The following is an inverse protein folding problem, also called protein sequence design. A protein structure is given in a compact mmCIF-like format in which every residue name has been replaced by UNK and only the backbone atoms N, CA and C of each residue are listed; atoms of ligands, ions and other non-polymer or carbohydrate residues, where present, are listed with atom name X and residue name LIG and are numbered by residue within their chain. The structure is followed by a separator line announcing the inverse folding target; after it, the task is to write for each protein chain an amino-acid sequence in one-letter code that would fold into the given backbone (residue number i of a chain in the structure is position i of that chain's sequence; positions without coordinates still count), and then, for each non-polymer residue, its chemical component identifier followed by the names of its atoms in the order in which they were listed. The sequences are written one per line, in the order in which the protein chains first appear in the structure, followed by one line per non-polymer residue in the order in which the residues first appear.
data_IF_290840455630
#
_entry.id   IF_290840455630
#
_cell.length_a   1.000
_cell.length_b   1.000
_cell.length_c   1.000
_cell.angle_alpha   90.00
_cell.angle_beta   90.00
_cell.angle_gamma   90.00
#
_symmetry.space_group_name_H-M   'P 1'
#
loop_
_entity.id
_entity.type
_entity.pdbx_description
1 polymer ?
#
# COMPACT_ATOMS: atom_id res chain seq x y z
N UNK A 1 65.06 -8.35 -17.55
CA UNK A 1 63.58 -8.77 -17.77
C UNK A 1 62.95 -9.90 -17.09
N UNK A 2 62.50 -9.82 -15.65
CA UNK A 2 61.35 -10.78 -15.02
C UNK A 2 60.35 -9.72 -14.98
N UNK A 3 59.20 -10.09 -14.82
CA UNK A 3 57.75 -9.91 -14.96
C UNK A 3 57.28 -9.58 -13.41
N UNK A 4 56.75 -8.65 -13.04
CA UNK A 4 56.31 -8.79 -11.63
C UNK A 4 55.21 -9.47 -11.16
N UNK A 5 54.81 -9.75 -10.06
CA UNK A 5 54.04 -11.19 -9.70
C UNK A 5 53.03 -10.33 -8.82
N UNK A 6 51.75 -10.51 -8.80
CA UNK A 6 50.44 -10.13 -8.99
C UNK A 6 50.49 -10.09 -7.07
N UNK A 7 50.91 -9.40 -6.61
CA UNK A 7 50.85 -8.76 -5.37
C UNK A 7 50.28 -7.62 -4.61
N UNK A 8 50.72 -6.59 -5.48
CA UNK A 8 50.82 -5.17 -5.13
C UNK A 8 49.22 -4.47 -4.97
N UNK A 9 47.97 -5.14 -4.96
CA UNK A 9 46.72 -4.23 -4.04
C UNK A 9 46.37 -5.03 -3.23
N UNK A 10 47.30 -4.90 -2.13
CA UNK A 10 47.10 -4.59 -0.47
C UNK A 10 46.30 -2.55 -0.91
N UNK A 11 44.99 -2.47 -1.36
CA UNK A 11 44.86 -1.31 -0.85
C UNK A 11 44.35 -1.31 0.53
N UNK A 12 45.08 -0.41 1.61
CA UNK A 12 44.77 -0.33 2.85
C UNK A 12 43.37 -0.13 3.24
N UNK A 13 42.97 -0.99 3.64
CA UNK A 13 40.93 -1.37 3.75
C UNK A 13 41.20 -0.91 5.24
N UNK A 14 42.17 0.08 5.54
CA UNK A 14 41.71 0.53 7.15
C UNK A 14 41.97 2.47 7.49
N UNK A 15 40.70 2.89 7.55
CA UNK A 15 40.75 4.36 8.47
C UNK A 15 40.92 5.25 7.04
N UNK A 16 40.05 5.19 6.37
CA UNK A 16 39.28 6.13 5.42
C UNK A 16 37.80 6.40 5.69
N UNK A 17 37.42 6.86 7.04
CA UNK A 17 36.37 7.62 7.01
C UNK A 17 35.97 8.45 6.50
N UNK A 18 35.61 8.00 5.67
CA UNK A 18 34.26 8.71 4.56
C UNK A 18 33.50 8.95 5.53
N UNK A 19 33.44 10.59 6.14
CA UNK A 19 32.29 11.40 6.50
C UNK A 19 31.03 10.16 6.86
N UNK A 20 30.77 9.59 7.50
CA UNK A 20 29.44 8.94 7.53
C UNK A 20 28.38 9.52 7.76
N UNK A 21 27.70 9.95 6.59
CA UNK A 21 26.75 10.96 6.46
C UNK A 21 26.39 11.71 7.78
N UNK A 22 27.24 12.28 8.34
CA UNK A 22 27.17 13.01 10.04
C UNK A 22 26.34 12.11 10.91
N UNK A 23 26.10 11.04 10.86
CA UNK A 23 25.53 9.98 11.68
C UNK A 23 26.36 9.67 12.52
N UNK A 24 25.66 9.81 13.95
CA UNK A 24 26.50 9.27 15.31
C UNK A 24 26.69 8.05 15.15
N UNK A 25 28.12 7.55 15.18
CA UNK A 25 28.58 6.40 15.64
C UNK A 25 27.39 5.09 16.12
N UNK A 26 26.44 6.00 17.11
CA UNK A 26 25.99 4.91 18.00
C UNK A 26 24.47 4.41 17.71
N UNK A 27 24.32 5.38 16.64
CA UNK A 27 22.82 5.09 15.77
C UNK A 27 23.64 4.16 14.62
N UNK A 28 24.58 4.66 13.93
CA UNK A 28 24.92 4.08 13.00
C UNK A 28 24.92 1.78 13.68
N UNK A 29 25.47 1.97 14.54
CA UNK A 29 25.77 0.47 15.26
C UNK A 29 24.22 -0.26 15.58
N UNK A 30 23.23 0.71 16.22
CA UNK A 30 22.31 0.40 16.39
C UNK A 30 21.02 -0.05 15.20
N UNK A 31 21.70 0.91 14.40
CA UNK A 31 21.00 0.48 12.96
C UNK A 31 20.95 -0.68 12.12
N UNK A 32 22.12 -1.21 12.02
CA UNK A 32 22.70 -2.45 11.76
C UNK A 32 22.41 -3.47 11.94
N UNK A 33 22.39 -3.23 13.87
CA UNK A 33 22.26 -4.39 15.08
C UNK A 33 20.70 -4.77 14.22
N UNK A 34 19.43 -4.23 14.33
CA UNK A 34 18.53 -3.73 13.93
C UNK A 34 17.61 -3.62 12.24
N UNK A 35 18.61 -3.87 11.34
CA UNK A 35 18.31 -3.34 10.04
C UNK A 35 17.40 -4.62 9.30
N UNK A 36 17.26 -5.83 9.95
CA UNK A 36 16.21 -6.69 9.30
C UNK A 36 14.96 -6.59 9.82
N UNK A 37 14.69 -6.19 11.10
CA UNK A 37 13.71 -5.57 11.58
C UNK A 37 13.44 -4.64 11.42
N UNK A 38 13.74 -3.85 10.94
CA UNK A 38 13.15 -2.11 10.45
C UNK A 38 12.62 -2.44 8.83
N UNK A 39 13.78 -3.57 8.35
CA UNK A 39 13.48 -3.51 6.68
C UNK A 39 12.13 -4.27 6.44
N UNK A 40 12.00 -4.90 6.97
CA UNK A 40 10.23 -6.22 7.73
C UNK A 40 9.42 -5.20 7.78
N UNK A 41 9.72 -4.63 8.96
CA UNK A 41 8.71 -4.18 9.79
C UNK A 41 7.99 -2.96 8.30
N UNK A 42 8.89 -2.08 7.54
CA UNK A 42 8.39 -1.15 6.44
C UNK A 42 7.86 -1.95 5.77
N UNK A 43 8.70 -3.15 5.15
CA UNK A 43 7.87 -3.88 4.00
C UNK A 43 6.44 -4.07 4.40
N UNK A 44 6.45 -4.89 5.77
CA UNK A 44 4.73 -5.31 5.97
C UNK A 44 4.28 -3.88 6.51
N UNK A 45 4.19 -2.97 6.45
CA UNK A 45 3.46 -1.85 7.08
C UNK A 45 2.94 -1.33 5.54
N UNK A 46 3.94 -1.18 4.36
CA UNK A 46 3.06 -0.75 3.18
C UNK A 46 2.84 -1.59 2.69
N UNK A 47 3.14 -2.63 2.75
CA UNK A 47 2.00 -4.30 2.44
C UNK A 47 0.75 -4.15 2.77
N UNK A 48 0.43 -3.82 4.15
CA UNK A 48 -0.92 -4.00 4.91
C UNK A 48 -1.72 -2.60 4.21
N UNK A 49 -0.97 -1.23 3.95
CA UNK A 49 -1.85 -0.30 3.78
C UNK A 49 -1.99 -0.79 2.32
N UNK A 50 -1.55 -1.03 0.90
CA UNK A 50 -2.09 -1.49 -0.24
C UNK A 50 -2.35 -2.61 -0.35
N UNK A 51 -2.60 -3.19 0.51
CA UNK A 51 -3.57 -4.23 0.73
C UNK A 51 -5.10 -3.49 0.53
N UNK A 52 -5.10 -2.99 1.27
CA UNK A 52 -6.49 -1.96 1.26
C UNK A 52 -6.88 -1.18 -0.42
N UNK A 53 -5.85 -0.74 -0.68
CA UNK A 53 -6.31 -0.04 -2.02
C UNK A 53 -6.11 -1.31 -3.16
N UNK A 54 -5.57 -2.50 -3.01
CA UNK A 54 -5.77 -3.39 -3.98
C UNK A 54 -7.24 -4.45 -3.49
N UNK A 55 -7.20 -4.64 -2.54
CA UNK A 55 -8.50 -5.15 -2.02
C UNK A 55 -10.09 -3.93 -3.06
N UNK A 56 -9.57 -2.93 -2.75
CA UNK A 56 -10.84 -2.33 -3.84
C UNK A 56 -10.89 -2.60 -5.12
N UNK A 57 -9.80 -2.53 -5.68
CA UNK A 57 -9.22 -2.98 -7.16
C UNK A 57 -10.00 -4.49 -7.60
N UNK A 58 -9.76 -5.60 -6.75
CA UNK A 58 -9.87 -6.75 -6.71
C UNK A 58 -11.76 -7.00 -6.85
N UNK A 59 -11.99 -6.22 -6.08
CA UNK A 59 -13.63 -6.46 -5.90
C UNK A 59 -14.81 -5.56 -7.00
N UNK A 60 -14.27 -5.26 -8.12
CA UNK A 60 -14.46 -4.76 -9.19
C UNK A 60 -15.47 -5.27 -10.13
N UNK A 61 -15.65 -6.40 -9.84
CA UNK A 61 -16.18 -7.43 -10.75
C UNK A 61 -17.53 -8.03 -9.68
N UNK A 62 -17.11 -7.97 -8.26
CA UNK A 62 -18.19 -7.93 -7.23
C UNK A 62 -19.08 -6.79 -7.64
N UNK A 63 -18.87 -5.32 -7.74
CA UNK A 63 -20.27 -4.54 -7.66
C UNK A 63 -20.66 -4.12 -8.87
N UNK A 64 -20.12 -4.87 -10.53
CA UNK A 64 -20.50 -4.84 -11.24
C UNK A 64 -21.82 -5.82 -11.27
N UNK A 65 -21.38 -6.95 -10.21
CA UNK A 65 -22.47 -7.87 -10.43
C UNK A 65 -23.39 -7.67 -9.63
N UNK A 66 -23.52 -6.89 -8.48
CA UNK A 66 -24.31 -6.20 -7.37
C UNK A 66 -25.18 -5.05 -7.95
N UNK A 67 -24.82 -4.21 -9.01
CA UNK A 67 -25.44 -2.96 -9.21
C UNK A 67 -25.46 -2.99 -10.90
N UNK A 68 -26.07 -3.87 -11.55
CA UNK A 68 -26.36 -3.86 -13.01
C UNK A 68 -27.24 -2.38 -13.79
N UNK A 69 -27.61 -2.49 -12.56
CA UNK A 69 -28.48 -0.96 -13.16
C UNK A 69 -27.82 0.26 -12.80
N UNK A 70 -27.11 0.37 -12.40
CA UNK A 70 -26.60 1.74 -12.11
C UNK A 70 -25.89 2.50 -13.27
N UNK A 71 -25.72 1.96 -14.41
CA UNK A 71 -24.82 2.49 -15.60
C UNK A 71 -23.26 2.48 -15.21
N UNK A 72 -23.07 1.82 -13.92
CA UNK A 72 -21.21 2.81 -13.64
C UNK A 72 -20.22 1.73 -14.17
N UNK A 73 -19.11 2.26 -14.87
CA UNK A 73 -18.08 1.51 -15.38
C UNK A 73 -17.60 0.80 -13.86
N UNK A 74 -17.75 0.59 -13.35
CA UNK A 74 -16.40 0.01 -11.65
C UNK A 74 -15.14 -0.13 -12.21
N UNK A 75 -14.96 -0.98 -13.22
CA UNK A 75 -13.72 -1.01 -13.77
C UNK A 75 -12.85 0.29 -14.35
N UNK A 76 -13.73 1.23 -14.23
CA UNK A 76 -12.78 2.32 -14.91
C UNK A 76 -12.43 3.39 -13.90
N UNK A 77 -14.07 3.27 -13.13
CA UNK A 77 -14.77 4.46 -12.20
C UNK A 77 -13.98 4.03 -10.80
N UNK A 78 -13.59 3.04 -10.49
CA UNK A 78 -13.19 2.32 -9.14
C UNK A 78 -11.48 2.92 -8.98
N UNK A 79 -10.43 2.75 -10.38
CA UNK A 79 -9.17 3.22 -10.49
C UNK A 79 -9.19 4.73 -10.37
N UNK A 80 -10.27 5.17 -11.18
CA UNK A 80 -10.35 6.84 -10.76
C UNK A 80 -10.38 7.31 -9.36
N UNK A 81 -11.60 7.04 -8.99
CA UNK A 81 -12.09 7.20 -7.88
C UNK A 81 -11.05 6.69 -6.13
N UNK A 82 -10.23 5.78 -6.70
CA UNK A 82 -9.06 5.63 -5.83
C UNK A 82 -7.63 6.59 -5.83
N UNK A 83 -6.97 6.43 -6.87
CA UNK A 83 -6.47 7.17 -7.88
C UNK A 83 -6.05 8.51 -7.50
N UNK A 84 -6.87 9.07 -7.97
CA UNK A 84 -7.04 10.71 -8.04
C UNK A 84 -7.31 11.28 -6.80
N UNK A 85 -8.31 11.00 -5.54
CA UNK A 85 -8.03 11.29 -4.36
C UNK A 85 -6.45 11.04 -3.67
N UNK A 86 -5.96 9.75 -4.20
CA UNK A 86 -4.31 9.42 -3.40
C UNK A 86 -3.58 11.12 -4.18
N UNK A 87 -3.38 11.12 -5.34
CA UNK A 87 -3.08 12.67 -5.70
C UNK A 87 -3.20 13.55 -5.23
N UNK A 88 -4.56 14.14 -5.06
CA UNK A 88 -5.01 15.35 -4.79
C UNK A 88 -4.55 15.04 -3.38
N UNK A 89 -4.70 14.73 -2.19
CA UNK A 89 -4.39 13.85 -1.31
C UNK A 89 -2.84 14.34 -1.21
N UNK A 90 -1.92 14.15 -1.86
CA UNK A 90 -0.30 14.11 -1.45
C UNK A 90 0.34 15.26 -1.76
N UNK A 91 -0.65 15.99 -3.34
CA UNK A 91 -0.33 17.03 -3.64
C UNK A 91 -0.72 19.01 -2.71
N UNK A 92 -1.94 18.30 -1.90
CA UNK A 92 -2.24 19.11 -0.80
C UNK A 92 -1.27 18.74 0.47
N UNK A 93 -1.00 17.84 0.67
CA UNK A 93 0.04 17.72 1.85
C UNK A 93 1.26 18.33 1.32
N UNK A 94 2.01 18.00 0.48
CA UNK A 94 3.44 18.27 -0.19
C UNK A 94 2.65 20.02 -0.22
N UNK A 95 1.92 20.70 -1.14
CA UNK A 95 1.86 22.29 -1.07
C UNK A 95 1.89 23.06 -0.04
N UNK A 96 1.00 22.33 1.05
CA UNK A 96 0.88 23.22 2.37
C UNK A 96 1.76 22.75 3.56
N UNK A 97 2.36 22.10 2.94
CA UNK A 97 3.55 21.37 3.80
C UNK A 97 3.22 20.94 5.01
N UNK A 98 1.80 20.31 5.28
CA UNK A 98 1.41 18.88 5.86
C UNK A 98 1.87 18.00 6.53
N UNK A 99 2.88 17.61 5.70
CA UNK A 99 3.85 16.39 6.31
C UNK A 99 4.69 17.17 7.49
N UNK A 100 5.35 18.07 7.04
CA UNK A 100 6.08 18.96 7.89
C UNK A 100 4.81 19.07 9.48
N UNK A 101 3.73 19.77 9.23
CA UNK A 101 3.28 20.32 10.45
C UNK A 101 2.47 19.42 11.21
N UNK A 102 2.49 17.89 11.11
CA UNK A 102 1.31 16.90 11.52
C UNK A 102 2.51 15.35 11.88
N UNK A 103 2.67 15.19 12.79
CA UNK A 103 3.68 14.34 13.19
C UNK A 103 3.31 12.66 12.66
N UNK A 104 4.19 12.09 12.33
CA UNK A 104 4.05 10.98 11.35
C UNK A 104 3.40 9.95 12.13
N UNK A 105 2.89 9.79 13.16
CA UNK A 105 2.08 8.57 13.97
C UNK A 105 1.00 9.08 13.61
N UNK A 106 0.43 10.51 14.00
CA UNK A 106 -0.92 11.18 13.92
C UNK A 106 -1.15 10.40 12.21
N UNK A 107 0.03 10.92 10.85
CA UNK A 107 -0.85 10.74 9.73
C UNK A 107 -0.64 8.84 10.07
N UNK A 108 -0.10 8.31 10.23
CA UNK A 108 -0.34 6.72 10.20
C UNK A 108 -1.46 6.57 10.39
N UNK A 109 -1.80 6.84 11.76
CA UNK A 109 -2.89 5.75 12.80
C UNK A 109 -4.47 6.78 11.87
N UNK A 110 -4.69 7.65 11.84
CA UNK A 110 -5.08 8.46 10.84
C UNK A 110 -5.73 7.77 9.52
N UNK A 111 -4.30 7.13 9.03
CA UNK A 111 -4.76 6.85 7.51
C UNK A 111 -5.48 5.51 7.66
N UNK A 112 -4.76 4.73 8.62
CA UNK A 112 -5.80 2.93 9.12
C UNK A 112 -7.15 3.33 9.68
N UNK A 113 -7.04 4.30 10.50
CA UNK A 113 -8.32 4.45 10.72
C UNK A 113 -9.18 4.69 9.52
N UNK A 114 -9.51 5.21 8.96
CA UNK A 114 -10.06 6.18 7.36
C UNK A 114 -10.08 4.31 7.05
N UNK A 115 -9.38 3.42 6.68
CA UNK A 115 -9.06 2.28 6.16
C UNK A 115 -10.15 1.40 6.77
N UNK A 116 -10.15 1.20 8.59
CA UNK A 116 -11.17 0.33 8.83
C UNK A 116 -12.45 0.81 8.61
N UNK A 117 -12.88 2.58 8.65
CA UNK A 117 -14.08 2.87 8.73
C UNK A 117 -14.46 2.72 7.41
N UNK A 118 -14.29 2.90 6.33
CA UNK A 118 -14.18 2.97 5.37
C UNK A 118 -14.79 1.50 5.23
N UNK A 119 -13.72 0.66 5.17
CA UNK A 119 -13.52 -1.29 5.34
C UNK A 119 -15.74 -1.76 5.79
N UNK A 120 -15.42 -0.90 6.95
CA UNK A 120 -17.17 -1.44 7.36
C UNK A 120 -17.95 -0.55 6.85
N UNK A 121 -17.89 0.42 6.54
CA UNK A 121 -18.85 1.21 5.58
C UNK A 121 -19.39 0.80 3.95
N UNK A 122 -17.95 -0.19 3.46
CA UNK A 122 -18.02 -0.86 2.16
C UNK A 122 -19.43 -2.30 2.41
N UNK A 123 -18.80 -2.85 3.34
CA UNK A 123 -19.10 -3.87 4.09
C UNK A 123 -20.77 -4.15 4.22
N UNK A 124 -21.10 -2.79 4.84
CA UNK A 124 -22.22 -2.31 5.34
C UNK A 124 -23.15 -2.12 4.19
N UNK A 125 -22.89 -1.03 3.61
CA UNK A 125 -23.70 -0.66 2.16
C UNK A 125 -23.90 -1.98 1.23
N UNK A 126 -22.37 -2.88 1.14
CA UNK A 126 -23.30 -4.24 0.17
C UNK A 126 -23.76 -5.33 0.78
N UNK A 127 -24.32 -5.17 2.31
CA UNK A 127 -25.16 -6.21 2.74
C UNK A 127 -26.81 -5.25 2.77
N UNK A 128 -26.50 -3.76 2.17
CA UNK A 128 -27.86 -3.23 2.13
C UNK A 128 -28.70 -3.28 0.86
N UNK A 129 -29.84 -3.61 1.04
CA UNK A 129 -30.71 -3.37 -0.68
C UNK A 129 -31.36 -2.25 -0.60
N UNK A 130 -30.83 -0.68 -1.53
CA UNK A 130 -30.78 0.07 -2.10
C UNK A 130 -31.83 0.28 -2.78
N UNK A 131 -32.84 1.09 -2.76
CA UNK A 131 -34.22 1.16 -3.46
C UNK A 131 -33.93 2.01 -4.71
N UNK A 132 -32.40 2.92 -4.80
CA UNK A 132 -32.09 3.47 -6.01
C UNK A 132 -30.03 2.81 -6.50
N UNK A 133 -30.12 1.74 -7.12
CA UNK A 133 -28.94 0.96 -7.42
C UNK A 133 -27.75 1.88 -7.51
N UNK A 134 -27.77 2.86 -8.41
CA UNK A 134 -26.80 4.04 -8.13
C UNK A 134 -26.55 5.05 -7.33
N UNK A 135 -27.17 5.17 -6.13
CA UNK A 135 -27.06 5.77 -5.06
C UNK A 135 -26.38 4.91 -4.01
N UNK A 136 -26.34 3.26 -3.86
CA UNK A 136 -25.45 2.50 -3.47
C UNK A 136 -24.21 2.30 -3.95
N UNK A 137 -24.04 2.21 -5.31
CA UNK A 137 -23.07 2.21 -5.84
C UNK A 137 -22.05 3.57 -6.38
N UNK A 138 -22.57 5.01 -5.52
CA UNK A 138 -21.75 6.16 -5.40
C UNK A 138 -21.28 5.90 -4.11
N UNK A 139 -21.94 5.44 -3.86
CA UNK A 139 -21.82 5.67 -1.72
C UNK A 139 -20.26 4.71 -1.77
N UNK A 140 -20.34 3.41 -2.23
CA UNK A 140 -18.84 2.57 -2.36
C UNK A 140 -17.99 3.32 -3.04
N UNK A 141 -18.17 4.37 -4.16
CA UNK A 141 -17.10 4.79 -4.62
C UNK A 141 -16.45 5.95 -3.75
N UNK A 142 -17.50 6.63 -3.37
CA UNK A 142 -16.92 7.78 -2.18
C UNK A 142 -16.16 7.09 -1.54
N UNK A 143 -16.20 5.77 -1.18
CA UNK A 143 -15.51 5.41 0.34
C UNK A 143 -14.37 4.96 -0.38
N UNK A 144 -13.68 4.49 -1.69
CA UNK A 144 -12.55 3.60 -2.37
C UNK A 144 -12.01 5.51 -2.27
N UNK A 145 -12.60 6.51 -2.43
CA UNK A 145 -12.30 7.64 -2.82
C UNK A 145 -11.48 8.31 -1.72
N UNK A 146 -12.34 7.68 -0.48
CA UNK A 146 -11.34 8.16 1.34
C UNK A 146 -10.44 6.89 1.70
N UNK A 147 -10.63 5.72 1.09
CA UNK A 147 -9.45 5.18 0.83
C UNK A 147 -8.30 5.87 0.05
N UNK A 148 -8.22 6.19 -1.10
CA UNK A 148 -7.60 7.01 -1.93
C UNK A 148 -6.85 7.63 -0.82
N UNK A 149 -7.75 8.46 -0.13
CA UNK A 149 -6.94 9.88 0.80
C UNK A 149 -5.94 8.88 1.76
N UNK A 150 -6.44 8.26 2.69
CA UNK A 150 -5.78 7.50 3.40
C UNK A 150 -4.81 6.98 3.21
N UNK A 151 -4.61 6.37 1.77
CA UNK A 151 -3.64 5.86 1.32
C UNK A 151 -2.17 6.90 1.11
N UNK A 152 -2.48 7.96 1.08
CA UNK A 152 -1.84 9.40 0.57
C UNK A 152 -1.36 10.13 2.03
N UNK A 153 -1.89 9.69 3.00
CA UNK A 153 -1.86 9.63 4.57
C UNK A 153 -0.80 8.63 5.01
N UNK A 154 -0.56 7.57 4.89
CA UNK A 154 0.06 6.52 5.56
C UNK A 154 1.38 6.09 4.61
N UNK A 155 0.91 5.57 3.36
CA UNK A 155 2.49 5.61 2.20
C UNK A 155 3.29 6.15 1.92
N UNK A 156 2.83 8.02 1.68
CA UNK A 156 3.86 9.09 2.02
C UNK A 156 4.61 9.30 3.31
N UNK A 157 3.68 8.76 4.08
CA UNK A 157 5.05 8.75 5.49
C UNK A 157 5.98 7.78 5.66
N UNK A 158 5.47 6.10 5.08
CA UNK A 158 6.41 5.40 5.05
C UNK A 158 7.87 5.60 4.13
N UNK A 159 7.50 5.80 3.26
CA UNK A 159 8.52 6.88 1.89
C UNK A 159 9.20 7.94 3.23
N UNK A 160 8.21 8.50 3.54
CA UNK A 160 9.31 9.72 4.38
C UNK A 160 10.64 9.29 5.35
N UNK A 161 9.93 7.83 6.43
CA UNK A 161 10.55 7.49 7.04
C UNK A 161 11.51 6.58 6.77
N UNK A 162 11.28 5.79 5.81
CA UNK A 162 12.74 4.87 5.22
C UNK A 162 13.76 6.47 4.24
N UNK A 163 13.13 7.43 3.66
CA UNK A 163 14.25 8.07 3.46
C UNK A 163 15.30 8.90 4.30
N UNK A 164 14.64 8.90 6.08
CA UNK A 164 15.52 9.36 6.77
C UNK A 164 17.07 8.50 7.29
N UNK A 165 16.44 7.42 6.52
CA UNK A 165 18.02 6.42 6.85
C UNK A 165 18.62 6.60 5.51
N UNK A 166 19.97 6.48 5.94
CA UNK A 166 21.13 6.78 4.58
C UNK A 166 21.38 5.24 3.35
N UNK A 167 20.21 3.99 4.19
CA UNK A 167 20.58 2.81 3.37
C UNK A 167 19.32 2.79 2.41
N UNK A 168 19.50 2.80 1.25
CA UNK A 168 18.32 2.38 -0.06
C UNK A 168 17.55 1.43 0.41
N UNK A 169 18.24 0.43 0.92
CA UNK A 169 17.59 -0.75 1.24
C UNK A 169 16.28 -0.46 2.06
N UNK A 170 15.89 0.08 2.78
CA UNK A 170 14.92 0.49 3.45
C UNK A 170 13.19 1.02 2.36
N UNK A 171 14.09 1.91 1.97
CA UNK A 171 13.35 2.46 0.63
C UNK A 171 12.43 1.09 -0.71
N UNK A 172 13.48 0.86 -0.52
CA UNK A 172 13.26 -0.65 -1.67
C UNK A 172 12.45 -2.12 -0.80
N UNK A 173 12.71 -1.75 0.47
CA UNK A 173 11.71 -2.91 1.53
C UNK A 173 10.19 -2.29 1.38
N UNK A 174 10.18 -0.78 1.30
CA UNK A 174 8.74 -0.61 1.23
C UNK A 174 8.11 -0.53 -0.20
N UNK A 175 8.57 -0.18 -1.46
CA UNK A 175 8.96 -0.98 -2.61
C UNK A 175 8.06 -2.21 -2.90
N UNK A 176 8.82 -2.90 -2.17
CA UNK A 176 8.86 -4.48 -2.36
C UNK A 176 7.35 -4.82 -1.06
N UNK A 177 7.44 -4.26 -0.45
CA UNK A 177 6.16 -4.23 -0.10
C UNK A 177 4.81 -4.31 -0.86
N UNK A 178 4.29 -2.77 -1.79
CA UNK A 178 4.19 -2.40 -2.61
C UNK A 178 3.57 -3.75 -3.73
N UNK A 179 4.59 -4.73 -3.92
CA UNK A 179 4.70 -5.50 -5.49
C UNK A 179 4.03 -6.59 -4.46
N UNK A 180 4.54 -6.76 -3.08
CA UNK A 180 4.00 -8.43 -2.91
C UNK A 180 2.45 -8.49 -1.87
N UNK A 181 1.81 -6.91 -1.95
CA UNK A 181 0.65 -7.06 -1.26
C UNK A 181 -0.52 -7.44 -2.41
N UNK A 182 -0.06 -6.63 -3.73
CA UNK A 182 -0.41 -6.60 -5.04
C UNK A 182 -0.16 -8.28 -5.60
N UNK A 183 1.14 -9.02 -5.55
CA UNK A 183 1.04 -10.45 -5.95
C UNK A 183 0.40 -11.14 -4.78
N UNK A 184 0.25 -11.10 -3.69
CA UNK A 184 -0.69 -11.68 -2.33
C UNK A 184 -2.42 -11.48 -2.95
N UNK A 185 -2.63 -9.92 -3.46
CA UNK A 185 -4.01 -9.74 -3.25
C UNK A 185 -4.67 -10.68 -4.34
N UNK A 186 -4.34 -10.36 -5.64
CA UNK A 186 -4.36 -11.53 -6.83
C UNK A 186 -4.13 -13.04 -6.00
N UNK A 187 -3.30 -12.99 -6.27
CA UNK A 187 -3.32 -14.36 -6.28
C UNK A 187 -4.59 -15.10 -5.13
N UNK A 188 -4.59 -14.69 -3.91
CA UNK A 188 -5.80 -15.14 -2.81
C UNK A 188 -7.36 -15.03 -3.50
N UNK A 189 -7.55 -13.59 -4.13
CA UNK A 189 -8.60 -13.35 -4.94
C UNK A 189 -9.39 -14.21 -5.53
N UNK A 190 -8.04 -15.05 -6.74
CA UNK A 190 -7.85 -15.98 -7.50
C UNK A 190 -8.47 -17.47 -7.32
N UNK A 191 -7.48 -17.56 -5.94
CA UNK A 191 -7.85 -18.57 -5.66
C UNK A 191 -8.89 -19.08 -4.73
N UNK A 192 -9.48 -17.89 -4.33
CA UNK A 192 -10.84 -17.72 -3.53
C UNK A 192 -11.97 -18.03 -4.67
N UNK A 193 -12.40 -17.17 -5.61
CA UNK A 193 -12.68 -17.10 -6.62
C UNK A 193 -13.11 -18.43 -7.65
N UNK A 194 -11.76 -19.56 -7.68
CA UNK A 194 -11.52 -20.58 -8.04
C UNK A 194 -11.95 -21.76 -7.11
N UNK A 195 -12.09 -21.30 -5.55
CA UNK A 195 -12.33 -22.48 -4.51
C UNK A 195 -13.99 -22.40 -4.76
N UNK A 196 -14.48 -21.38 -4.69
CA UNK A 196 -15.85 -21.11 -4.30
C UNK A 196 -17.01 -21.46 -5.68
N UNK A 197 -16.04 -20.62 -7.01
CA UNK A 197 -17.10 -21.12 -8.45
C UNK A 197 -16.52 -21.91 -9.22
N UNK A 198 -15.29 -22.24 -9.00
CA UNK A 198 -14.70 -23.11 -10.24
C UNK A 198 -14.89 -22.51 -11.42
N UNK A 199 -14.77 -23.11 -12.61
CA UNK A 199 -14.90 -22.51 -14.06
C UNK A 199 -16.07 -21.85 -13.97
N UNK A 200 -16.98 -22.12 -13.55
CA UNK A 200 -18.41 -21.74 -14.02
C UNK A 200 -18.62 -20.30 -12.89
N UNK A 201 -18.40 -18.96 -13.18
CA UNK A 201 -18.63 -17.80 -11.98
C UNK A 201 -19.73 -17.77 -12.00
N UNK A 202 -20.76 -17.70 -11.17
CA UNK A 202 -21.91 -17.28 -10.81
C UNK A 202 -22.03 -15.93 -10.19
N UNK A 203 -22.88 -15.30 -10.22
CA UNK A 203 -22.94 -14.15 -9.27
C UNK A 203 -23.16 -14.20 -8.07
N UNK A 204 -23.78 -15.46 -7.16
CA UNK A 204 -23.51 -16.16 -6.28
C UNK A 204 -21.99 -16.47 -5.30
N UNK A 205 -21.13 -16.82 -5.95
CA UNK A 205 -20.08 -17.23 -6.07
C UNK A 205 -19.04 -16.20 -5.84
N UNK A 206 -19.38 -14.83 -6.64
CA UNK A 206 -18.54 -13.74 -6.78
C UNK A 206 -18.54 -13.08 -5.40
N UNK A 207 -20.07 -13.35 -4.92
CA UNK A 207 -20.25 -12.62 -3.68
C UNK A 207 -19.82 -13.21 -2.16
N UNK A 208 -20.19 -14.71 -2.46
CA UNK A 208 -19.34 -15.25 -1.22
C UNK A 208 -17.42 -15.01 -0.80
N UNK A 209 -17.17 -15.26 -2.22
CA UNK A 209 -15.53 -15.42 -2.92
C UNK A 209 -15.19 -13.59 -2.01
N UNK A 210 -16.40 -12.58 -2.54
CA UNK A 210 -15.89 -10.74 -2.14
C UNK A 210 -15.72 -10.96 0.14
N UNK A 211 -17.09 -11.34 0.56
CA UNK A 211 -17.45 -11.80 1.75
C UNK A 211 -15.93 -12.00 2.42
N UNK A 212 -15.16 -13.54 2.06
CA UNK A 212 -14.25 -13.89 2.68
C UNK A 212 -13.18 -13.65 2.17
N UNK A 213 -13.04 -12.41 1.34
CA UNK A 213 -11.47 -11.91 1.20
C UNK A 213 -11.16 -10.66 1.79
N UNK A 214 -12.35 -9.76 1.67
CA UNK A 214 -12.41 -8.19 2.15
C UNK A 214 -12.36 -8.35 3.73
#
# INVERSE_FOLDING_TARGET
MESPTKSEKFVQEDVVCMERDGLPLEIWNDMIQHENLIYYSLLFLNGSVLWAYYSCLSAQDFYSSQFPQSGLEFSFLTTLCTSWPMVIGQGIQMGLGLDKKFTSRFRVHSGYFIFLLMALLILSFSAMTFTSQKTGALLILVCFGCIGIGNSLSEATYYTIAALFPIEKFTNGVQIGNSCAGILNITVATVLRLAVGGVNQTSTSTRWSFYLFF
#
